data_IF_013191494450
#
_entry.id   IF_013191494450
#
_cell.length_a   1.000
_cell.length_b   1.000
_cell.length_c   1.000
_cell.angle_alpha   90.00
_cell.angle_beta   90.00
_cell.angle_gamma   90.00
#
_symmetry.space_group_name_H-M   'P 1'
#
loop_
_entity.id
_entity.type
_entity.pdbx_description
1 polymer ?
#
# COMPACT_ATOMS: atom_id res chain seq x y z
N UNK A 1 -26.33 -8.75 58.06
CA UNK A 1 -26.00 -8.43 56.81
C UNK A 1 -26.53 -9.73 55.63
N UNK A 2 -27.20 -9.20 55.01
CA UNK A 2 -28.22 -10.57 54.20
C UNK A 2 -27.04 -11.04 52.90
N UNK A 3 -26.60 -12.34 53.59
CA UNK A 3 -25.77 -13.03 52.62
C UNK A 3 -26.35 -12.45 50.92
N UNK A 4 -25.83 -12.17 49.73
CA UNK A 4 -26.10 -12.41 48.50
C UNK A 4 -26.19 -13.85 48.21
N UNK A 5 -27.45 -14.34 47.93
CA UNK A 5 -27.63 -15.81 47.86
C UNK A 5 -26.54 -15.90 45.92
N UNK A 6 -26.26 -16.98 45.77
CA UNK A 6 -25.29 -17.26 44.17
C UNK A 6 -26.35 -17.19 42.85
N UNK A 7 -25.68 -15.97 42.50
CA UNK A 7 -26.52 -15.93 41.64
C UNK A 7 -27.22 -17.43 40.58
N UNK A 8 -28.29 -17.50 40.29
CA UNK A 8 -28.56 -19.02 39.84
C UNK A 8 -28.25 -18.92 38.02
N UNK A 9 -26.98 -19.51 37.75
CA UNK A 9 -26.74 -19.43 36.14
C UNK A 9 -27.76 -19.37 35.02
N UNK A 10 -29.14 -20.26 35.12
CA UNK A 10 -30.08 -20.25 34.41
C UNK A 10 -30.96 -18.61 34.32
N UNK A 11 -31.08 -18.22 35.38
CA UNK A 11 -31.39 -16.88 35.67
C UNK A 11 -30.69 -15.82 34.94
N UNK A 12 -29.17 -15.67 34.64
CA UNK A 12 -28.24 -14.99 34.45
C UNK A 12 -28.62 -14.99 32.74
N UNK A 13 -28.45 -16.32 32.80
CA UNK A 13 -28.57 -16.54 30.95
C UNK A 13 -30.12 -16.62 30.23
N UNK A 14 -30.68 -16.05 31.28
CA UNK A 14 -32.25 -15.96 30.45
C UNK A 14 -32.66 -14.21 30.91
N UNK A 15 -31.99 -13.67 31.60
CA UNK A 15 -31.62 -11.84 31.50
C UNK A 15 -30.69 -12.01 30.34
N UNK A 16 -29.60 -12.56 29.94
CA UNK A 16 -28.77 -12.35 28.68
C UNK A 16 -29.52 -11.91 27.57
N UNK A 17 -30.22 -13.47 27.04
CA UNK A 17 -30.81 -13.92 25.90
C UNK A 17 -31.95 -12.75 25.64
N UNK A 18 -32.82 -12.15 26.77
CA UNK A 18 -33.00 -11.15 26.99
C UNK A 18 -32.81 -9.64 26.59
N UNK A 19 -31.69 -9.04 26.95
CA UNK A 19 -30.77 -8.20 26.40
C UNK A 19 -30.33 -8.46 24.97
N UNK A 20 -29.76 -9.17 24.56
CA UNK A 20 -29.27 -9.92 23.05
C UNK A 20 -30.90 -9.36 22.40
N UNK A 21 -32.10 -10.03 22.71
CA UNK A 21 -33.32 -9.59 21.95
C UNK A 21 -33.68 -8.41 22.04
N UNK A 22 -33.32 -7.66 23.20
CA UNK A 22 -33.95 -6.10 22.85
C UNK A 22 -32.46 -5.34 21.99
N UNK A 23 -31.43 -5.89 22.46
CA UNK A 23 -30.24 -4.77 21.18
C UNK A 23 -30.68 -5.35 20.13
N UNK A 24 -30.79 -6.37 19.08
CA UNK A 24 -31.16 -7.00 17.99
C UNK A 24 -32.71 -5.87 17.73
N UNK A 25 -33.47 -6.02 18.62
CA UNK A 25 -34.77 -5.29 17.68
C UNK A 25 -34.62 -3.80 17.94
N UNK A 26 -33.80 -3.50 18.44
CA UNK A 26 -33.87 -1.98 18.74
C UNK A 26 -32.49 -1.79 17.77
N UNK A 27 -31.71 -1.99 17.61
CA UNK A 27 -29.96 -1.90 16.49
C UNK A 27 -31.02 -1.81 15.44
N UNK A 28 -32.26 -0.78 14.83
CA UNK A 28 -31.88 -0.26 13.53
C UNK A 28 -31.43 0.16 12.71
N UNK A 29 -29.78 -0.35 11.95
CA UNK A 29 -29.57 0.09 11.22
C UNK A 29 -30.05 0.25 10.08
N UNK A 30 -29.87 1.78 9.88
CA UNK A 30 -30.46 2.89 9.08
C UNK A 30 -29.43 2.63 7.88
N UNK A 31 -29.52 1.82 6.89
CA UNK A 31 -28.69 1.81 5.49
C UNK A 31 -29.31 2.59 4.11
N UNK A 32 -30.57 3.19 4.81
CA UNK A 32 -31.25 4.02 3.69
C UNK A 32 -31.43 5.43 4.30
N UNK A 33 -31.04 6.37 3.76
CA UNK A 33 -30.93 7.83 4.29
C UNK A 33 -31.11 8.97 3.10
N UNK A 34 -32.15 9.39 3.24
CA UNK A 34 -32.38 10.61 2.30
C UNK A 34 -32.08 11.53 2.59
N UNK A 35 -31.08 12.58 1.92
CA UNK A 35 -30.34 13.59 1.88
C UNK A 35 -31.64 14.75 1.36
N UNK A 36 -31.52 15.72 2.60
CA UNK A 36 -32.33 16.97 2.14
C UNK A 36 -31.87 17.61 1.01
N UNK A 37 -32.85 17.68 -0.46
CA UNK A 37 -32.10 18.65 -1.58
C UNK A 37 -32.03 20.22 -1.34
N UNK A 38 -32.96 20.43 -0.48
CA UNK A 38 -32.81 22.30 -0.07
C UNK A 38 -32.02 22.56 1.04
N UNK A 39 -31.21 21.56 2.10
CA UNK A 39 -30.60 22.32 2.71
C UNK A 39 -28.86 21.66 2.17
N UNK A 40 -27.61 22.67 1.98
CA UNK A 40 -26.19 22.40 1.51
C UNK A 40 -25.90 21.42 2.67
N UNK A 41 -25.96 20.45 3.04
CA UNK A 41 -24.97 19.69 3.76
C UNK A 41 -23.53 19.77 2.89
N UNK A 42 -22.32 19.99 3.44
CA UNK A 42 -21.74 19.49 2.83
C UNK A 42 -21.06 17.80 2.86
N UNK A 43 -21.22 17.44 1.90
CA UNK A 43 -21.44 15.85 1.69
C UNK A 43 -20.03 15.53 2.74
N UNK A 44 -20.37 14.41 3.74
CA UNK A 44 -19.85 13.70 4.42
C UNK A 44 -18.11 12.97 3.62
N UNK A 45 -16.70 13.39 3.90
CA UNK A 45 -15.99 12.45 3.66
C UNK A 45 -16.36 11.04 3.81
N UNK A 46 -16.23 10.23 2.77
CA UNK A 46 -16.66 8.86 2.40
C UNK A 46 -15.66 8.38 3.62
N UNK A 47 -16.14 6.98 3.71
CA UNK A 47 -15.35 6.32 4.89
C UNK A 47 -14.43 5.59 3.64
N UNK A 48 -12.82 5.98 4.52
CA UNK A 48 -12.10 5.27 3.80
C UNK A 48 -11.85 3.46 3.73
N UNK A 49 -12.86 2.80 4.83
CA UNK A 49 -12.32 1.54 4.44
C UNK A 49 -14.00 1.07 3.82
N UNK A 50 -14.69 1.69 3.29
CA UNK A 50 -15.89 1.41 2.81
C UNK A 50 -15.49 1.09 0.86
N UNK A 51 -15.94 -0.43 0.88
CA UNK A 51 -15.71 -1.36 -0.33
C UNK A 51 -16.08 -0.39 -1.59
N UNK A 52 -17.69 0.14 -1.18
CA UNK A 52 -17.63 0.99 -2.34
C UNK A 52 -17.56 2.59 -2.35
N UNK A 53 -16.17 3.07 -2.10
CA UNK A 53 -15.40 4.05 -1.74
C UNK A 53 -14.59 4.16 -2.75
N UNK A 54 -14.04 2.75 -2.01
CA UNK A 54 -13.07 2.55 -3.87
C UNK A 54 -13.90 2.72 -4.92
N UNK A 55 -13.39 3.88 -5.49
CA UNK A 55 -13.64 4.48 -7.08
C UNK A 55 -12.92 3.16 -7.48
N UNK A 56 -14.20 2.32 -8.22
CA UNK A 56 -13.87 1.62 -9.16
C UNK A 56 -12.71 2.46 -9.74
N UNK A 57 -11.26 1.43 -9.82
CA UNK A 57 -10.05 2.07 -10.86
C UNK A 57 -10.94 2.49 -11.73
N UNK A 58 -10.88 3.46 -11.96
CA UNK A 58 -10.87 4.43 -13.07
C UNK A 58 -10.10 4.10 -14.13
N UNK A 59 -10.48 3.21 -15.24
CA UNK A 59 -9.33 3.55 -16.07
C UNK A 59 -9.02 4.44 -16.91
N UNK A 60 -7.97 5.25 -15.46
CA UNK A 60 -7.65 6.20 -16.24
C UNK A 60 -6.75 5.48 -17.82
N UNK A 61 -7.52 5.83 -18.95
CA UNK A 61 -6.49 5.89 -20.42
C UNK A 61 -5.32 6.60 -19.73
N UNK A 62 -4.39 5.12 -20.20
CA UNK A 62 -2.74 5.82 -20.04
C UNK A 62 -2.65 6.62 -21.22
N UNK A 63 -2.66 7.69 -20.10
CA UNK A 63 -2.22 9.36 -20.77
C UNK A 63 -0.85 8.89 -21.58
N UNK A 64 -0.56 8.69 -22.69
CA UNK A 64 0.66 7.88 -23.35
C UNK A 64 1.50 9.05 -23.33
N UNK A 65 1.27 10.32 -23.15
CA UNK A 65 2.08 11.63 -23.26
C UNK A 65 2.25 11.83 -21.57
N UNK A 66 1.69 11.16 -20.45
CA UNK A 66 2.54 10.79 -19.34
C UNK A 66 3.44 9.77 -19.29
N UNK A 67 3.09 8.91 -19.49
CA UNK A 67 3.85 7.65 -19.74
C UNK A 67 5.21 8.28 -20.58
N UNK A 68 5.36 8.43 -21.61
CA UNK A 68 6.53 9.27 -22.23
C UNK A 68 7.16 10.12 -21.74
N UNK A 69 6.37 10.88 -21.18
CA UNK A 69 7.43 11.79 -19.92
C UNK A 69 7.64 11.54 -18.98
N UNK A 70 7.15 10.41 -18.26
CA UNK A 70 7.71 9.69 -17.20
C UNK A 70 8.98 9.02 -17.46
N UNK A 71 8.97 7.82 -18.77
CA UNK A 71 9.95 7.27 -19.26
C UNK A 71 10.95 8.22 -19.54
N UNK A 72 11.02 9.49 -20.39
CA UNK A 72 11.99 10.22 -20.65
C UNK A 72 12.91 11.33 -19.55
N UNK A 73 11.51 11.20 -18.36
CA UNK A 73 12.24 11.80 -17.22
C UNK A 73 13.46 10.59 -16.96
N UNK A 74 13.38 9.38 -16.19
CA UNK A 74 13.77 8.27 -15.85
C UNK A 74 15.19 7.98 -16.87
N UNK A 75 15.26 9.01 -17.86
CA UNK A 75 16.40 8.19 -19.12
C UNK A 75 17.74 8.39 -18.31
N UNK A 76 18.76 8.25 -18.49
CA UNK A 76 20.17 8.27 -18.38
C UNK A 76 20.77 9.97 -18.04
N UNK A 77 21.43 10.49 -17.80
CA UNK A 77 22.38 11.31 -18.54
C UNK A 77 22.40 12.05 -19.36
N UNK A 78 23.37 10.85 -19.84
CA UNK A 78 23.95 10.56 -21.27
C UNK A 78 22.87 10.78 -22.41
N UNK A 79 21.85 10.34 -21.94
CA UNK A 79 20.89 9.58 -23.13
C UNK A 79 19.90 11.50 -22.94
N UNK A 80 19.94 11.68 -21.93
CA UNK A 80 19.20 13.50 -22.23
C UNK A 80 19.86 14.26 -22.34
N UNK A 81 21.45 14.74 -22.59
CA UNK A 81 22.01 15.96 -22.76
C UNK A 81 22.79 15.05 -23.08
N UNK A 82 23.72 16.45 -24.41
CA UNK A 82 24.76 15.82 -25.13
C UNK A 82 25.85 16.15 -24.17
N UNK A 83 26.19 16.84 -23.14
CA UNK A 83 27.30 17.30 -22.46
C UNK A 83 26.73 17.20 -20.70
N UNK A 84 27.98 16.64 -19.90
CA UNK A 84 27.83 17.20 -19.13
C UNK A 84 27.25 17.83 -18.11
N UNK A 85 26.26 18.40 -17.52
CA UNK A 85 25.35 19.89 -16.95
C UNK A 85 26.06 20.12 -15.28
N UNK A 86 26.74 19.16 -14.63
CA UNK A 86 27.12 19.22 -13.37
C UNK A 86 28.56 18.18 -12.96
N UNK A 87 29.07 18.61 -12.24
CA UNK A 87 30.61 18.03 -11.72
C UNK A 87 30.35 16.23 -11.96
N UNK A 88 29.18 16.30 -11.24
CA UNK A 88 28.77 14.88 -10.45
C UNK A 88 28.42 13.96 -11.71
N UNK A 89 27.99 14.63 -12.91
CA UNK A 89 27.68 13.89 -14.00
C UNK A 89 29.29 13.61 -14.81
N UNK A 90 29.73 14.25 -14.85
CA UNK A 90 31.50 14.09 -15.66
C UNK A 90 32.00 12.65 -15.26
N UNK A 91 32.16 12.64 -13.78
CA UNK A 91 32.71 11.34 -13.25
C UNK A 91 31.86 9.99 -13.83
N UNK A 92 30.66 9.64 -14.09
CA UNK A 92 30.13 8.73 -14.69
C UNK A 92 29.34 9.08 -16.14
N UNK A 93 29.57 10.17 -16.63
CA UNK A 93 29.40 10.39 -18.36
C UNK A 93 29.71 9.27 -18.70
N UNK A 94 31.10 8.90 -19.36
CA UNK A 94 31.38 7.00 -19.99
C UNK A 94 31.54 6.36 -18.83
N UNK A 95 30.55 5.44 -18.58
CA UNK A 95 30.87 4.44 -18.16
C UNK A 95 30.84 3.23 -18.44
N UNK A 96 31.05 3.23 -19.73
CA UNK A 96 31.34 2.10 -20.76
C UNK A 96 33.18 1.85 -20.38
N UNK A 97 33.61 0.73 -19.99
CA UNK A 97 35.32 0.32 -19.98
C UNK A 97 35.12 0.27 -21.90
N UNK A 98 36.46 1.03 -21.82
CA UNK A 98 37.49 0.66 -22.76
C UNK A 98 37.93 -0.35 -23.63
N UNK A 99 38.12 -1.45 -22.42
CA UNK A 99 38.57 -2.70 -22.89
C UNK A 99 36.93 -3.77 -22.51
N UNK A 100 36.06 -4.85 -23.15
CA UNK A 100 35.19 -5.35 -23.04
C UNK A 100 35.87 -6.30 -21.33
N UNK A 101 34.54 -6.03 -20.29
CA UNK A 101 35.04 -6.65 -19.52
C UNK A 101 34.92 -8.49 -19.80
N UNK A 102 35.66 -9.42 -19.59
CA UNK A 102 35.52 -11.09 -19.39
C UNK A 102 34.92 -11.32 -18.11
N UNK A 103 33.80 -11.47 -17.74
CA UNK A 103 33.99 -11.83 -16.22
C UNK A 103 34.07 -13.46 -16.20
N UNK A 104 33.94 -13.93 -17.26
CA UNK A 104 34.41 -15.54 -17.36
C UNK A 104 35.38 -16.05 -17.08
N UNK A 105 36.80 -15.04 -17.24
CA UNK A 105 38.21 -15.19 -17.02
C UNK A 105 38.42 -15.77 -15.76
N UNK A 106 38.80 -16.86 -15.52
CA UNK A 106 39.50 -17.41 -14.11
C UNK A 106 40.89 -16.87 -14.00
N UNK A 107 41.68 -16.18 -14.63
CA UNK A 107 42.69 -15.51 -14.76
C UNK A 107 42.85 -14.60 -14.02
N UNK A 108 41.98 -13.33 -14.15
CA UNK A 108 41.56 -11.90 -13.50
C UNK A 108 40.76 -11.72 -12.93
N UNK A 109 39.69 -12.48 -12.74
CA UNK A 109 38.66 -12.68 -11.87
C UNK A 109 38.82 -13.56 -10.76
N UNK A 110 38.99 -13.26 -9.64
CA UNK A 110 39.16 -13.77 -8.33
C UNK A 110 37.53 -13.03 -7.26
N UNK A 111 36.50 -13.36 -8.15
CA UNK A 111 35.21 -12.76 -6.59
C UNK A 111 35.43 -14.00 -6.01
N UNK A 112 34.86 -13.01 -4.66
CA UNK A 112 34.71 -13.81 -3.19
C UNK A 112 33.16 -15.18 -3.73
N UNK A 113 34.12 -16.25 -3.56
CA UNK A 113 32.83 -17.01 -3.42
C UNK A 113 32.59 -17.57 -1.75
N UNK A 114 31.15 -17.87 -2.07
CA UNK A 114 30.68 -18.65 -0.73
C UNK A 114 30.53 -19.89 -0.71
N UNK A 115 31.16 -20.58 -0.15
CA UNK A 115 31.07 -22.19 -0.03
C UNK A 115 30.50 -22.74 0.69
N UNK A 116 30.13 -24.07 1.29
CA UNK A 116 29.31 -24.43 2.03
C UNK A 116 29.88 -24.27 3.48
N UNK A 117 31.19 -24.63 3.55
CA UNK A 117 31.83 -24.00 4.57
C UNK A 117 31.67 -22.44 5.40
N UNK A 118 31.29 -21.71 4.45
CA UNK A 118 31.57 -20.49 4.86
C UNK A 118 30.21 -20.26 4.75
N UNK A 119 29.41 -20.59 4.06
CA UNK A 119 27.46 -20.31 4.59
C UNK A 119 27.33 -20.74 5.78
N UNK A 120 27.33 -19.92 6.74
CA UNK A 120 26.14 -20.50 8.35
C UNK A 120 25.06 -20.49 7.89
N UNK A 121 24.25 -21.81 8.46
CA UNK A 121 22.82 -21.64 8.37
C UNK A 121 21.99 -20.83 9.50
#
# INVERSE_FOLDING_TARGET
MAGKEKPNMVHQNAIHVETIRKEQTHQKLHTEFGINPYRKFHVPADNPMSRMSRKPTEAIADNSAFIEAFHKAKLEPNKKYSMPQTTSQEIGWLSTPLIPSNLYDKRLNFHRRSTAITKQE
#
